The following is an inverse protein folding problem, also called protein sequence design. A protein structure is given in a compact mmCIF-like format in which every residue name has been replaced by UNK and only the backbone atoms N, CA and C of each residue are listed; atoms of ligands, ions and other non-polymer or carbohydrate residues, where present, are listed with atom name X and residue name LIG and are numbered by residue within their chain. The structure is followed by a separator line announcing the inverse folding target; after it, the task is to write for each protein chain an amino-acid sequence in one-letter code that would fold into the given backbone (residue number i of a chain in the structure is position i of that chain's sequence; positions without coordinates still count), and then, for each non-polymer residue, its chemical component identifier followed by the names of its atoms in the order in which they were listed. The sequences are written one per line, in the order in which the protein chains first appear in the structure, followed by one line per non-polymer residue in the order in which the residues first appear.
data_IF_836048672553
#
_entry.id   IF_836048672553
#
_cell.length_a   1.000
_cell.length_b   1.000
_cell.length_c   1.000
_cell.angle_alpha   90.00
_cell.angle_beta   90.00
_cell.angle_gamma   90.00
#
_symmetry.space_group_name_H-M   'P 1'
#
loop_
_entity.id
_entity.type
_entity.pdbx_description
1 polymer ?
#
# COMPACT_ATOMS: atom_id res chain seq x y z
N UNK A 1 -5.72 0.44 -88.88
CA UNK A 1 -7.08 0.88 -89.50
C UNK A 1 -8.53 -0.35 -89.11
N UNK A 2 -9.25 0.04 -88.85
CA UNK A 2 -10.64 -0.20 -88.91
C UNK A 2 -10.69 -2.21 -88.50
N UNK A 3 -11.59 -2.12 -87.78
CA UNK A 3 -12.87 -1.99 -87.12
C UNK A 3 -13.45 -3.66 -87.05
N UNK A 4 -13.43 -4.43 -85.59
CA UNK A 4 -14.59 -5.25 -85.05
C UNK A 4 -15.86 -4.40 -85.04
N UNK A 5 -17.10 -4.66 -85.65
CA UNK A 5 -18.58 -4.39 -85.17
C UNK A 5 -19.15 -5.51 -85.49
N UNK A 6 -20.47 -5.71 -84.70
CA UNK A 6 -21.67 -6.71 -84.33
C UNK A 6 -21.25 -7.00 -83.12
N UNK A 7 -22.44 -7.57 -82.26
CA UNK A 7 -23.89 -7.21 -82.76
C UNK A 7 -24.39 -6.98 -81.18
N UNK A 8 -25.82 -7.13 -81.14
CA UNK A 8 -26.64 -5.52 -80.45
C UNK A 8 -26.87 -5.66 -79.14
N UNK A 9 -27.14 -4.27 -78.64
CA UNK A 9 -27.54 -4.31 -77.22
C UNK A 9 -28.76 -4.94 -76.61
N UNK A 10 -28.60 -5.60 -75.91
CA UNK A 10 -29.35 -6.31 -74.78
C UNK A 10 -29.79 -5.21 -74.23
N UNK A 11 -31.11 -4.79 -73.93
CA UNK A 11 -31.57 -3.64 -73.19
C UNK A 11 -31.55 -4.36 -71.43
N UNK A 12 -30.65 -3.90 -70.98
CA UNK A 12 -30.49 -4.03 -69.42
C UNK A 12 -31.79 -3.20 -68.76
N UNK A 13 -32.35 -3.95 -68.15
CA UNK A 13 -33.55 -3.49 -67.14
C UNK A 13 -32.93 -2.86 -66.58
N UNK A 14 -33.16 -1.38 -66.19
CA UNK A 14 -32.49 -0.66 -64.82
C UNK A 14 -32.99 -1.70 -63.80
N UNK A 15 -33.04 -2.65 -62.92
CA UNK A 15 -33.81 -3.20 -61.83
C UNK A 15 -32.98 -2.07 -60.44
N UNK A 16 -34.24 -1.59 -60.32
CA UNK A 16 -34.50 -0.34 -59.72
C UNK A 16 -34.21 -0.64 -57.86
N UNK A 17 -34.25 -2.22 -57.97
CA UNK A 17 -34.00 -2.63 -56.11
C UNK A 17 -32.12 -3.01 -55.72
N UNK A 18 -31.37 -2.48 -56.23
CA UNK A 18 -29.87 -2.54 -56.01
C UNK A 18 -29.14 -1.72 -55.51
N UNK A 19 -29.65 -1.15 -54.76
CA UNK A 19 -29.63 -0.03 -53.75
C UNK A 19 -29.61 0.05 -52.41
N UNK A 20 -29.96 -0.87 -51.68
CA UNK A 20 -29.75 -0.49 -50.56
C UNK A 20 -28.45 -1.27 -49.52
N UNK A 21 -28.01 -2.50 -50.40
CA UNK A 21 -26.89 -3.09 -49.73
C UNK A 21 -25.79 -2.43 -49.37
N UNK A 22 -25.56 -1.20 -50.02
CA UNK A 22 -24.06 -0.15 -49.77
C UNK A 22 -24.12 0.41 -48.48
N UNK A 23 -25.39 1.09 -48.23
CA UNK A 23 -25.99 1.53 -46.99
C UNK A 23 -25.93 0.94 -45.82
N UNK A 24 -25.85 -0.41 -46.17
CA UNK A 24 -26.59 -1.20 -45.00
C UNK A 24 -25.11 -1.68 -44.56
N UNK A 25 -24.13 -2.14 -44.85
CA UNK A 25 -23.06 -2.08 -45.01
C UNK A 25 -22.14 -1.61 -44.37
N UNK A 26 -22.64 -0.29 -44.55
CA UNK A 26 -21.97 1.49 -43.48
C UNK A 26 -22.48 1.40 -42.37
N UNK A 27 -23.93 0.95 -42.33
CA UNK A 27 -24.39 1.05 -40.94
C UNK A 27 -24.17 0.20 -39.94
N UNK A 28 -23.50 -0.98 -40.47
CA UNK A 28 -23.45 -2.41 -39.60
C UNK A 28 -21.96 -1.80 -38.91
N UNK A 29 -21.03 -0.91 -39.60
CA UNK A 29 -19.53 -0.27 -38.91
C UNK A 29 -20.44 0.51 -37.76
N UNK A 30 -21.27 1.00 -37.12
CA UNK A 30 -21.57 1.97 -36.09
C UNK A 30 -22.02 1.02 -35.07
N UNK A 31 -21.54 -0.21 -34.69
CA UNK A 31 -21.42 -1.12 -33.80
C UNK A 31 -20.93 0.23 -32.68
N UNK A 32 -21.43 0.52 -31.48
CA UNK A 32 -20.97 1.60 -30.39
C UNK A 32 -19.78 0.45 -29.71
N UNK A 33 -18.71 0.48 -30.04
CA UNK A 33 -17.74 -0.14 -28.98
C UNK A 33 -18.06 0.30 -27.59
N UNK A 34 -18.38 -0.94 -27.03
CA UNK A 34 -18.76 -1.10 -25.52
C UNK A 34 -17.64 -0.78 -24.52
N UNK A 35 -17.91 0.85 -24.29
CA UNK A 35 -17.33 1.53 -23.30
C UNK A 35 -17.54 0.51 -22.36
N UNK A 36 -16.54 -0.58 -21.83
CA UNK A 36 -15.90 -1.29 -20.67
C UNK A 36 -16.40 -0.69 -19.44
N UNK A 37 -17.40 -1.31 -18.91
CA UNK A 37 -17.90 -0.10 -17.67
C UNK A 37 -17.24 -0.87 -16.61
N UNK A 38 -16.57 0.42 -15.99
CA UNK A 38 -15.68 0.05 -14.53
C UNK A 38 -16.79 0.14 -13.99
N UNK A 39 -17.09 -0.92 -13.20
CA UNK A 39 -17.64 -0.76 -11.91
C UNK A 39 -16.96 -0.59 -10.38
N UNK A 40 -17.48 0.63 -9.89
CA UNK A 40 -16.98 1.39 -8.69
C UNK A 40 -17.89 0.80 -7.69
N UNK A 41 -17.59 0.39 -6.72
CA UNK A 41 -18.54 0.72 -5.31
C UNK A 41 -17.72 1.00 -4.61
N UNK A 42 -18.78 1.86 -3.17
CA UNK A 42 -18.15 2.06 -2.05
C UNK A 42 -18.80 1.60 -0.69
N UNK A 43 -18.13 1.05 0.12
CA UNK A 43 -18.75 0.49 1.64
C UNK A 43 -17.70 0.86 2.86
N UNK A 44 -18.72 1.17 3.86
CA UNK A 44 -17.56 1.48 5.33
C UNK A 44 -18.01 0.19 6.05
N UNK A 45 -16.86 -0.43 6.61
CA UNK A 45 -17.55 -1.65 7.30
C UNK A 45 -18.68 -1.19 8.59
N UNK A 46 -18.36 -0.03 9.28
CA UNK A 46 -19.52 0.77 10.29
C UNK A 46 -19.84 2.12 10.37
N UNK A 47 -21.02 1.97 10.56
CA UNK A 47 -21.74 3.96 11.01
C UNK A 47 -21.73 4.73 12.23
N UNK A 48 -21.37 3.55 13.19
CA UNK A 48 -20.88 4.18 14.63
C UNK A 48 -19.64 3.76 15.74
N UNK A 49 -19.04 4.68 15.96
CA UNK A 49 -17.69 4.51 16.49
C UNK A 49 -17.45 4.88 17.72
N UNK A 50 -16.83 4.47 18.42
CA UNK A 50 -16.22 5.50 19.33
C UNK A 50 -14.77 6.55 19.32
N UNK A 51 -14.76 7.37 19.99
CA UNK A 51 -13.53 8.73 19.70
C UNK A 51 -12.48 7.63 20.25
N UNK A 52 -11.38 7.32 18.88
CA UNK A 52 -10.14 7.09 18.88
C UNK A 52 -10.51 5.78 18.70
N UNK A 53 -11.59 4.78 17.92
CA UNK A 53 -11.77 3.57 16.87
C UNK A 53 -11.42 4.29 15.50
N UNK A 54 -11.34 3.37 14.41
CA UNK A 54 -10.77 3.25 12.78
C UNK A 54 -11.72 2.85 12.35
N UNK A 55 -12.41 3.58 11.12
CA UNK A 55 -13.39 2.60 10.08
C UNK A 55 -12.85 2.46 9.35
N UNK A 56 -13.21 1.22 8.04
CA UNK A 56 -12.53 0.69 6.70
C UNK A 56 -13.23 1.35 5.61
N UNK A 57 -13.18 2.28 5.42
CA UNK A 57 -13.53 2.86 3.62
C UNK A 57 -13.11 2.24 2.86
N UNK A 58 -13.99 0.76 2.23
CA UNK A 58 -13.60 0.17 1.34
C UNK A 58 -13.75 0.65 -0.45
N UNK A 59 -13.42 0.72 -0.96
CA UNK A 59 -13.51 0.98 -2.71
C UNK A 59 -13.36 -0.22 -3.18
N UNK A 60 -14.08 -0.62 -4.14
CA UNK A 60 -14.23 -2.02 -4.65
C UNK A 60 -14.10 -1.25 -6.25
N UNK A 61 -13.26 -1.83 -6.97
CA UNK A 61 -13.01 -2.16 -8.63
C UNK A 61 -13.01 -3.45 -9.55
N UNK A 62 -14.34 -3.11 -10.15
CA UNK A 62 -14.56 -4.66 -10.96
C UNK A 62 -14.18 -4.16 -12.47
N UNK A 63 -13.13 -4.46 -13.23
CA UNK A 63 -12.59 -4.11 -14.51
C UNK A 63 -11.65 -5.23 -15.46
N UNK A 64 -11.93 -4.72 -16.36
CA UNK A 64 -10.72 -5.33 -17.21
C UNK A 64 -9.31 -5.35 -17.00
N UNK A 65 -8.32 -3.59 -16.72
CA UNK A 65 -7.49 -3.54 -16.69
C UNK A 65 -6.97 -3.67 -14.87
N UNK A 66 -5.70 -4.20 -14.78
CA UNK A 66 -5.45 -4.83 -13.39
C UNK A 66 -4.55 -4.04 -12.95
N UNK A 67 -3.98 -2.84 -13.45
CA UNK A 67 -3.02 -1.86 -13.28
C UNK A 67 -3.40 -0.75 -12.87
N UNK A 68 -4.11 -0.46 -12.39
CA UNK A 68 -4.92 0.13 -11.53
C UNK A 68 -4.38 1.23 -10.08
N UNK A 69 -3.32 2.03 -10.35
CA UNK A 69 -2.68 2.35 -8.80
C UNK A 69 -3.62 2.90 -7.91
N UNK A 70 -3.55 2.70 -6.59
CA UNK A 70 -4.48 3.25 -5.69
C UNK A 70 -4.91 4.57 -5.72
N UNK A 71 -5.89 4.94 -5.42
CA UNK A 71 -6.36 6.09 -6.15
C UNK A 71 -6.65 6.33 -4.66
N UNK A 72 -5.83 8.05 -5.01
CA UNK A 72 -5.58 9.29 -3.71
C UNK A 72 -7.14 9.34 -3.39
N UNK A 73 -7.59 9.41 -1.95
CA UNK A 73 -7.93 10.47 -1.18
C UNK A 73 -8.32 11.44 -1.02
N UNK A 74 -9.25 12.68 -1.76
CA UNK A 74 -9.17 13.81 -0.91
C UNK A 74 -9.38 13.97 0.60
N UNK A 75 -9.15 15.05 0.83
CA UNK A 75 -9.20 15.29 2.58
C UNK A 75 -10.38 15.34 2.49
N UNK A 76 -11.01 14.24 3.82
CA UNK A 76 -12.64 13.74 4.25
C UNK A 76 -12.80 15.08 4.77
N UNK A 77 -13.73 15.87 5.34
CA UNK A 77 -14.53 16.44 6.45
C UNK A 77 -14.55 15.48 7.89
N UNK A 78 -13.53 15.88 8.52
CA UNK A 78 -14.01 15.09 9.86
C UNK A 78 -13.47 13.74 9.98
N UNK A 79 -12.81 13.14 9.46
CA UNK A 79 -11.83 12.34 9.10
C UNK A 79 -10.38 12.54 8.66
N UNK A 80 -9.23 11.54 9.68
CA UNK A 80 -8.24 11.57 9.02
C UNK A 80 -7.98 10.08 8.56
N UNK A 81 -6.95 10.15 7.22
CA UNK A 81 -6.94 8.58 6.68
C UNK A 81 -4.86 8.35 7.84
N UNK A 82 -5.09 7.62 8.18
CA UNK A 82 -3.76 6.45 9.06
C UNK A 82 -3.17 5.33 8.35
N UNK A 83 -4.16 4.80 7.22
CA UNK A 83 -3.38 3.72 6.50
C UNK A 83 -3.80 3.46 5.41
N UNK A 84 -3.43 2.80 4.45
CA UNK A 84 -4.73 2.11 3.07
C UNK A 84 -3.73 0.80 2.74
N UNK A 85 -4.20 0.03 2.20
CA UNK A 85 -4.22 -1.58 1.54
C UNK A 85 -4.89 -1.79 1.06
N UNK A 86 -4.61 -2.71 -0.04
CA UNK A 86 -5.38 -3.42 -1.34
C UNK A 86 -5.35 -4.90 -1.02
N UNK A 87 -6.69 -5.52 -1.45
CA UNK A 87 -6.71 -6.89 -2.22
C UNK A 87 -7.33 -7.08 -3.06
N UNK A 88 -7.06 -8.35 -3.55
CA UNK A 88 -7.82 -8.67 -5.21
C UNK A 88 -8.59 -10.13 -4.98
N UNK A 89 -10.10 -9.66 -5.36
CA UNK A 89 -10.64 -11.02 -5.27
C UNK A 89 -11.10 -11.64 -6.27
N UNK A 90 -10.44 -13.13 -6.64
CA UNK A 90 -10.44 -13.38 -7.71
C UNK A 90 -12.01 -13.89 -7.94
N UNK A 91 -12.91 -12.87 -8.21
CA UNK A 91 -14.73 -14.01 -8.34
C UNK A 91 -15.06 -14.21 -9.31
N UNK A 92 -16.10 -15.42 -9.50
CA UNK A 92 -15.76 -15.91 -10.80
C UNK A 92 -16.85 -15.08 -11.67
N UNK A 93 -17.05 -14.08 -11.14
CA UNK A 93 -17.34 -13.19 -12.60
C UNK A 93 -16.02 -12.49 -12.80
N UNK A 94 -14.78 -11.90 -12.59
CA UNK A 94 -13.72 -11.54 -13.04
C UNK A 94 -12.70 -11.11 -11.55
N UNK A 95 -11.85 -10.23 -11.87
CA UNK A 95 -10.61 -9.95 -10.76
C UNK A 95 -11.35 -8.59 -10.33
N UNK A 96 -11.96 -8.42 -8.81
CA UNK A 96 -11.98 -7.02 -8.30
C UNK A 96 -10.94 -7.09 -7.27
N UNK A 97 -10.61 -5.46 -7.62
CA UNK A 97 -9.80 -4.88 -6.80
C UNK A 97 -10.26 -3.91 -5.74
N UNK A 98 -10.05 -4.51 -4.39
CA UNK A 98 -10.29 -3.66 -3.50
C UNK A 98 -9.40 -3.12 -2.89
N UNK A 99 -9.85 -1.34 -2.60
CA UNK A 99 -8.44 -0.30 -1.83
C UNK A 99 -9.41 -0.20 -0.56
N UNK A 100 -8.60 0.00 0.62
CA UNK A 100 -9.11 -0.07 1.97
C UNK A 100 -8.31 1.07 2.59
N UNK A 101 -9.16 2.13 2.93
CA UNK A 101 -8.81 3.40 3.80
C UNK A 101 -8.83 2.94 4.77
N UNK A 102 -8.44 3.70 5.77
CA UNK A 102 -7.97 3.72 7.15
C UNK A 102 -8.72 4.57 7.77
N UNK A 103 -9.75 5.38 8.17
CA UNK A 103 -9.84 6.47 8.15
C UNK A 103 -10.43 6.63 10.09
N UNK A 104 -9.96 7.48 10.80
CA UNK A 104 -10.04 8.26 12.02
C UNK A 104 -10.95 8.95 12.20
N UNK A 105 -11.95 9.33 13.05
CA UNK A 105 -12.62 10.41 13.38
C UNK A 105 -11.65 11.71 13.77
N UNK A 106 -12.09 12.34 13.71
CA UNK A 106 -11.00 14.06 14.40
C UNK A 106 -12.33 14.61 15.20
N UNK A 107 -13.50 14.55 15.32
CA UNK A 107 -14.62 14.83 16.41
C UNK A 107 -15.39 13.45 17.09
N UNK A 108 -15.85 13.87 18.03
CA UNK A 108 -17.38 13.73 18.13
C UNK A 108 -18.62 13.70 17.55
N UNK A 109 -19.50 13.01 17.39
CA UNK A 109 -20.93 13.35 17.18
C UNK A 109 -21.03 13.26 15.63
N UNK A 110 -22.53 13.46 15.01
CA UNK A 110 -22.78 12.76 13.63
C UNK A 110 -22.02 13.82 12.80
N UNK A 111 -20.77 12.86 12.01
CA UNK A 111 -19.78 13.08 10.86
C UNK A 111 -20.75 12.74 9.50
N UNK A 112 -20.88 13.16 8.47
CA UNK A 112 -21.13 13.27 7.08
C UNK A 112 -19.89 13.31 6.41
N UNK A 113 -19.60 12.60 5.60
CA UNK A 113 -18.48 12.78 4.14
C UNK A 113 -19.59 12.61 2.88
N UNK A 114 -19.49 13.83 2.38
CA UNK A 114 -20.42 13.92 1.14
C UNK A 114 -19.78 13.48 -0.22
N UNK A 115 -20.32 13.03 -1.61
CA UNK A 115 -20.13 12.27 -2.74
C UNK A 115 -18.72 12.80 -2.80
N UNK A 116 -17.75 11.53 -3.09
CA UNK A 116 -16.34 12.16 -3.53
C UNK A 116 -15.85 11.84 -4.67
N UNK A 117 -15.04 12.48 -5.45
CA UNK A 117 -15.01 12.54 -7.15
C UNK A 117 -13.70 11.78 -7.18
N UNK A 118 -13.65 10.75 -7.68
CA UNK A 118 -11.96 9.91 -7.68
C UNK A 118 -11.85 9.72 -9.00
N UNK A 119 -10.19 9.68 -9.42
CA UNK A 119 -9.78 9.70 -10.41
C UNK A 119 -9.07 8.40 -10.21
N UNK A 120 -9.82 7.69 -11.47
CA UNK A 120 -9.74 6.17 -11.39
C UNK A 120 -9.32 6.24 -13.09
N UNK A 121 -8.06 4.79 -13.47
CA UNK A 121 -7.80 4.78 -14.74
C UNK A 121 -8.18 5.61 -15.93
N UNK A 122 -7.66 6.96 -15.22
CA UNK A 122 -8.40 8.38 -15.98
C UNK A 122 -9.29 8.78 -16.29
N UNK A 123 -10.18 7.95 -15.67
CA UNK A 123 -11.51 8.41 -15.59
C UNK A 123 -12.39 9.40 -14.26
N UNK A 124 -13.02 10.72 -14.34
CA UNK A 124 -13.50 10.72 -13.21
C UNK A 124 -14.85 9.95 -13.05
N UNK A 125 -14.69 9.44 -11.69
CA UNK A 125 -15.71 8.34 -11.11
C UNK A 125 -16.69 9.22 -9.69
N UNK A 126 -17.80 9.32 -9.93
CA UNK A 126 -17.87 9.93 -8.50
C UNK A 126 -18.82 9.08 -7.78
N UNK A 127 -17.97 9.00 -6.31
CA UNK A 127 -18.09 7.72 -5.20
C UNK A 127 -19.21 8.13 -4.42
N UNK A 128 -20.37 7.71 -3.60
CA UNK A 128 -21.14 8.25 -3.12
C UNK A 128 -20.49 8.39 -1.39
N UNK A 129 -20.95 9.57 -1.05
CA UNK A 129 -20.42 9.86 0.74
C UNK A 129 -21.36 8.68 1.66
N UNK A 130 -21.27 9.03 3.25
CA UNK A 130 -21.35 8.31 3.94
C UNK A 130 -21.65 8.94 5.42
N UNK A 131 -22.26 8.88 6.22
CA UNK A 131 -22.95 9.49 7.64
C UNK A 131 -22.07 8.15 8.31
N UNK A 132 -21.36 8.51 9.76
CA UNK A 132 -20.92 8.21 10.97
C UNK A 132 -21.53 8.50 12.21
N UNK A 133 -21.63 7.94 13.49
CA UNK A 133 -22.33 8.92 14.14
C UNK A 133 -21.33 8.17 15.54
N UNK A 134 -20.28 9.22 15.95
CA UNK A 134 -19.07 9.03 16.65
C UNK A 134 -19.42 9.33 18.50
N UNK A 135 -19.55 8.36 19.29
CA UNK A 135 -19.65 8.56 20.93
C UNK A 135 -18.84 8.98 21.43
N UNK A 136 -18.83 9.94 22.47
CA UNK A 136 -18.46 10.42 23.33
C UNK A 136 -17.59 9.58 24.39
N UNK A 137 -16.58 9.47 25.08
CA UNK A 137 -16.61 8.18 26.18
C UNK A 137 -17.29 8.63 27.49
N UNK A 138 -17.90 7.47 27.78
CA UNK A 138 -18.78 7.82 29.21
C UNK A 138 -17.74 7.56 29.82
N UNK A 139 -17.59 8.03 31.17
CA UNK A 139 -16.54 7.92 32.58
C UNK A 139 -16.62 6.36 32.80
N UNK A 140 -15.50 5.88 33.14
CA UNK A 140 -15.45 4.50 33.28
C UNK A 140 -15.58 4.11 34.61
N UNK A 141 -16.35 3.05 34.71
CA UNK A 141 -16.78 2.71 35.56
C UNK A 141 -16.09 0.77 36.06
N UNK A 142 -14.82 0.78 36.45
CA UNK A 142 -14.17 -0.34 37.01
C UNK A 142 -15.26 -1.78 37.27
N UNK A 143 -15.75 -2.92 36.19
CA UNK A 143 -16.21 -3.99 36.84
C UNK A 143 -14.82 -4.64 37.69
N UNK A 144 -15.57 -4.89 38.52
CA UNK A 144 -14.44 -6.41 39.60
C UNK A 144 -14.15 -7.52 38.22
N UNK A 145 -12.94 -7.91 38.35
CA UNK A 145 -12.65 -8.88 37.69
C UNK A 145 -13.57 -10.00 37.77
N UNK A 146 -13.63 -10.69 36.63
CA UNK A 146 -14.50 -12.17 36.70
C UNK A 146 -13.34 -12.98 36.23
N UNK A 147 -13.22 -14.18 36.49
CA UNK A 147 -12.15 -15.22 36.41
C UNK A 147 -11.96 -15.48 34.66
N UNK A 148 -11.22 -15.36 34.09
CA UNK A 148 -11.29 -15.43 32.47
C UNK A 148 -10.79 -17.57 33.05
N UNK A 149 -11.97 -18.21 32.11
CA UNK A 149 -11.15 -19.37 32.13
C UNK A 149 -10.45 -19.61 30.77
N UNK A 150 -9.35 -20.04 30.62
CA UNK A 150 -8.88 -20.34 29.36
C UNK A 150 -9.27 -21.08 28.16
N UNK A 151 -9.73 -20.51 27.51
CA UNK A 151 -10.53 -20.84 25.87
C UNK A 151 -8.89 -21.29 25.57
N UNK A 152 -9.33 -22.52 24.49
CA UNK A 152 -8.26 -23.45 24.60
C UNK A 152 -7.19 -22.61 23.18
N UNK A 153 -6.03 -22.47 23.47
CA UNK A 153 -5.53 -22.00 22.41
C UNK A 153 -5.20 -23.23 21.36
N UNK A 154 -5.69 -22.87 20.31
CA UNK A 154 -5.61 -23.18 19.15
C UNK A 154 -4.05 -23.41 18.73
N UNK A 155 -3.14 -23.88 18.54
CA UNK A 155 -1.74 -23.99 18.51
C UNK A 155 -1.26 -23.61 16.95
N UNK A 156 -2.18 -22.57 16.93
CA UNK A 156 -1.64 -21.35 15.19
C UNK A 156 -0.59 -21.35 14.66
N UNK A 157 0.84 -21.24 15.57
CA UNK A 157 1.99 -20.83 15.29
C UNK A 157 2.54 -21.70 14.07
N UNK A 158 1.57 -22.38 13.20
CA UNK A 158 2.05 -23.13 11.66
C UNK A 158 0.72 -22.50 10.71
N UNK A 159 -0.02 -21.75 10.93
CA UNK A 159 -1.05 -21.44 10.08
C UNK A 159 -0.66 -19.38 10.26
N UNK A 160 -0.53 -18.87 11.39
CA UNK A 160 -0.19 -17.52 11.01
C UNK A 160 0.69 -16.94 12.19
N UNK A 161 1.54 -16.39 11.76
CA UNK A 161 2.93 -15.99 12.58
C UNK A 161 4.19 -14.44 12.36
N UNK A 162 3.83 -13.70 12.88
CA UNK A 162 5.19 -12.75 12.81
C UNK A 162 6.42 -13.06 12.63
N UNK A 163 7.58 -12.33 11.82
CA UNK A 163 8.73 -12.63 11.82
C UNK A 163 9.75 -11.07 11.53
N UNK A 164 10.15 -10.78 12.85
CA UNK A 164 10.98 -9.77 12.49
C UNK A 164 12.27 -9.99 11.99
N UNK A 165 13.22 -9.78 11.06
CA UNK A 165 14.07 -9.60 10.13
C UNK A 165 14.39 -8.61 9.78
N UNK A 166 16.23 -8.92 10.15
CA UNK A 166 17.33 -7.60 10.04
C UNK A 166 17.97 -8.56 8.33
N UNK A 167 18.51 -7.35 7.27
CA UNK A 167 18.76 -7.09 6.55
C UNK A 167 20.14 -7.69 6.48
N UNK A 168 21.10 -7.51 8.03
CA UNK A 168 22.60 -8.16 8.39
C UNK A 168 22.19 -8.52 9.48
N UNK A 169 23.08 -9.92 10.31
CA UNK A 169 23.36 -9.84 11.26
C UNK A 169 24.63 -9.09 12.28
N UNK A 170 25.40 -8.13 11.35
CA UNK A 170 26.47 -7.51 12.20
C UNK A 170 26.85 -6.40 10.78
N UNK A 171 27.04 -5.20 12.05
CA UNK A 171 27.07 -3.79 11.45
C UNK A 171 28.11 -2.76 12.04
N UNK A 172 28.28 -1.79 11.77
CA UNK A 172 29.21 -1.18 12.53
C UNK A 172 28.34 0.16 12.82
N UNK A 173 28.58 0.97 13.54
CA UNK A 173 28.33 2.18 14.60
C UNK A 173 28.03 3.13 13.26
N UNK A 174 26.44 3.51 12.79
CA UNK A 174 26.48 4.19 12.09
C UNK A 174 25.76 3.84 10.79
N UNK A 175 26.26 2.09 10.41
CA UNK A 175 26.02 1.48 9.02
C UNK A 175 24.32 1.15 9.43
N UNK A 176 23.62 1.69 8.60
CA UNK A 176 22.14 1.31 7.79
C UNK A 176 21.89 -0.38 8.03
N UNK A 177 21.11 -0.56 8.79
CA UNK A 177 20.58 -2.13 8.44
C UNK A 177 18.94 -1.84 8.68
N UNK A 178 18.57 -2.52 7.54
CA UNK A 178 17.14 -2.77 7.28
C UNK A 178 16.41 -3.65 8.14
N UNK A 179 15.42 -3.29 8.91
CA UNK A 179 14.45 -4.22 9.68
C UNK A 179 13.32 -4.18 9.33
N UNK A 180 12.74 -5.67 8.87
CA UNK A 180 11.35 -5.51 8.08
C UNK A 180 10.44 -6.75 9.00
N UNK A 181 8.91 -6.20 9.61
CA UNK A 181 8.28 -7.03 9.89
C UNK A 181 7.29 -7.76 8.92
N UNK A 182 7.24 -9.16 8.69
CA UNK A 182 6.65 -9.55 8.30
C UNK A 182 5.37 -10.84 8.86
N UNK A 183 3.99 -10.73 8.43
CA UNK A 183 2.75 -11.15 8.68
C UNK A 183 2.96 -12.23 7.67
N UNK A 184 3.38 -13.94 7.97
CA UNK A 184 2.69 -15.09 7.45
C UNK A 184 1.85 -15.07 7.63
N UNK A 185 0.63 -15.64 6.84
CA UNK A 185 -0.88 -16.09 7.16
C UNK A 185 -1.53 -17.39 6.05
N UNK A 186 -1.79 -17.93 6.51
CA UNK A 186 -2.48 -18.85 5.66
C UNK A 186 -4.19 -18.79 5.53
N UNK A 187 -4.74 -17.71 6.66
CA UNK A 187 -6.37 -17.54 6.37
C UNK A 187 -5.88 -16.14 6.01
N UNK A 188 -7.32 -15.27 6.11
CA UNK A 188 -7.90 -14.25 5.40
C UNK A 188 -7.90 -13.33 6.88
N UNK A 189 -7.00 -12.24 6.93
CA UNK A 189 -6.79 -11.36 8.24
C UNK A 189 -7.75 -9.97 7.24
N UNK A 190 -8.65 -9.80 8.44
CA UNK A 190 -9.62 -9.02 8.12
C UNK A 190 -8.80 -7.57 8.85
N UNK A 191 -8.30 -7.46 9.65
CA UNK A 191 -7.76 -6.38 10.81
C UNK A 191 -6.39 -7.09 11.23
N UNK A 192 -5.28 -5.95 11.62
CA UNK A 192 -4.36 -6.10 12.37
C UNK A 192 -3.73 -5.28 12.79
N UNK A 193 -4.12 -5.63 14.79
CA UNK A 193 -3.69 -4.16 15.09
C UNK A 193 -2.41 -4.47 15.95
N UNK A 194 -1.00 -4.16 15.61
CA UNK A 194 0.10 -4.09 16.47
C UNK A 194 -0.18 -3.18 18.31
N UNK A 195 -0.05 -4.73 19.15
CA UNK A 195 -0.42 -4.77 20.30
C UNK A 195 0.87 -4.15 21.27
N UNK A 196 1.97 -4.54 20.53
CA UNK A 196 3.58 -4.24 21.02
C UNK A 196 4.73 -4.11 19.47
N UNK A 197 4.54 -2.91 20.00
CA UNK A 197 6.23 -2.55 18.54
C UNK A 197 7.21 -2.96 18.98
N UNK A 198 8.42 -3.41 18.03
CA UNK A 198 9.35 -3.75 18.55
C UNK A 198 10.11 -2.32 19.35
N UNK A 199 10.80 -2.91 20.17
CA UNK A 199 11.57 -1.80 20.71
C UNK A 199 12.93 -2.20 20.04
N UNK A 200 13.49 -0.89 19.70
CA UNK A 200 14.69 -0.25 19.02
C UNK A 200 15.74 0.67 19.70
N UNK A 201 15.64 0.61 20.75
CA UNK A 201 16.65 0.99 21.89
C UNK A 201 18.42 0.72 21.59
N UNK A 202 18.69 2.29 21.80
CA UNK A 202 20.04 1.62 20.66
C UNK A 202 20.34 2.11 19.36
N UNK A 203 19.30 2.20 18.56
CA UNK A 203 19.10 2.46 16.87
C UNK A 203 18.39 4.22 17.12
N UNK A 204 18.90 5.08 15.87
CA UNK A 204 17.98 5.74 15.26
C UNK A 204 17.19 5.14 14.25
N UNK A 205 15.93 5.44 14.34
CA UNK A 205 15.03 4.92 13.58
C UNK A 205 14.11 5.88 11.89
N UNK A 206 14.81 5.25 11.12
CA UNK A 206 13.75 5.91 9.83
C UNK A 206 12.81 5.01 9.64
N UNK A 207 11.60 5.17 9.18
CA UNK A 207 10.18 4.43 8.58
C UNK A 207 10.08 4.84 7.33
N UNK A 208 10.13 3.62 6.81
CA UNK A 208 9.33 3.85 5.56
C UNK A 208 7.92 3.92 5.79
N UNK A 209 7.21 5.24 5.47
CA UNK A 209 5.88 4.87 5.44
C UNK A 209 5.06 4.54 4.65
N UNK A 210 5.54 4.11 3.34
CA UNK A 210 5.30 3.09 2.20
C UNK A 210 5.22 1.82 2.29
N UNK A 211 5.62 1.19 3.84
CA UNK A 211 5.84 -0.23 4.20
C UNK A 211 4.70 -1.53 4.28
N UNK A 212 3.45 -0.33 4.97
CA UNK A 212 2.16 -1.18 4.19
C UNK A 212 1.62 -1.54 3.34
N UNK A 213 2.33 -0.31 1.81
CA UNK A 213 1.94 -0.61 0.47
C UNK A 213 2.31 -1.87 -0.60
N UNK A 214 3.50 -2.60 0.21
CA UNK A 214 3.98 -3.29 -0.26
C UNK A 214 2.63 -4.76 -0.59
N UNK A 215 2.86 -4.92 -1.75
CA UNK A 215 1.92 -6.56 -2.27
C UNK A 215 2.15 -7.74 -1.44
N UNK A 216 1.35 -8.03 -0.88
CA UNK A 216 1.20 -9.09 -0.23
C UNK A 216 1.69 -10.49 -1.21
N UNK A 217 2.87 -11.27 -0.67
CA UNK A 217 3.07 -12.10 -1.89
C UNK A 217 2.99 -13.28 -1.08
N UNK A 218 2.74 -14.44 -2.03
CA UNK A 218 2.77 -16.02 -2.15
C UNK A 218 4.04 -16.72 -1.99
N UNK A 219 4.31 -17.05 -0.87
CA UNK A 219 5.88 -17.60 -0.69
C UNK A 219 5.22 -19.05 -0.23
N UNK A 220 6.31 -20.32 -0.38
CA UNK A 220 6.44 -21.46 0.31
C UNK A 220 7.03 -21.56 1.89
N UNK A 221 6.53 -22.28 2.60
CA UNK A 221 7.72 -22.15 3.78
C UNK A 221 7.23 -24.41 4.29
N UNK A 222 8.47 -24.80 4.20
CA UNK A 222 8.01 -26.23 4.72
C UNK A 222 6.92 -26.45 3.91
N UNK A 223 6.98 -26.57 2.77
CA UNK A 223 6.09 -27.27 1.73
C UNK A 223 4.16 -27.19 2.54
N UNK A 224 4.27 -25.53 2.85
CA UNK A 224 2.87 -24.80 2.93
C UNK A 224 3.44 -23.45 2.37
N UNK A 225 2.27 -23.24 1.83
CA UNK A 225 1.92 -21.74 0.71
C UNK A 225 1.50 -21.10 1.97
N UNK A 226 2.06 -19.98 2.13
CA UNK A 226 1.81 -18.71 2.90
C UNK A 226 1.40 -17.43 2.07
N UNK A 227 0.24 -16.13 2.44
CA UNK A 227 0.84 -15.10 1.80
C UNK A 227 1.68 -14.17 3.53
N UNK A 228 2.28 -13.45 2.60
CA UNK A 228 3.42 -13.03 2.83
C UNK A 228 3.13 -11.11 2.95
N UNK A 229 3.25 -10.78 3.85
CA UNK A 229 2.52 -9.03 4.15
C UNK A 229 3.55 -7.82 5.46
N UNK A 230 4.16 -7.25 4.56
CA UNK A 230 5.10 -6.04 5.19
C UNK A 230 4.30 -5.40 6.05
N UNK A 231 4.14 -5.77 7.36
CA UNK A 231 3.76 -4.73 8.27
C UNK A 231 4.08 -3.50 8.90
N UNK A 232 5.46 -3.96 9.13
CA UNK A 232 6.56 -2.73 9.35
C UNK A 232 7.62 -2.96 8.84
N UNK A 233 8.40 -1.78 7.95
CA UNK A 233 9.78 -1.53 7.50
C UNK A 233 10.28 -0.23 8.07
N UNK A 234 11.49 -0.75 8.33
CA UNK A 234 12.10 0.51 9.14
C UNK A 234 13.77 0.25 8.95
N UNK A 235 14.71 1.59 8.20
CA UNK A 235 15.94 1.29 8.40
C UNK A 235 16.16 1.92 10.05
N UNK A 236 17.33 1.65 10.38
CA UNK A 236 17.99 1.14 11.69
C UNK A 236 19.47 1.72 11.62
N UNK A 237 19.68 3.38 12.27
CA UNK A 237 21.48 2.61 12.60
C UNK A 237 21.62 2.84 14.12
N UNK A 238 22.21 1.93 14.28
CA UNK A 238 23.37 1.70 15.24
C UNK A 238 23.92 2.67 15.97
N UNK A 239 23.57 3.09 17.28
CA UNK A 239 23.96 4.37 18.11
C UNK A 239 25.30 3.99 19.02
N UNK A 240 25.42 2.79 19.18
CA UNK A 240 26.75 2.65 20.04
C UNK A 240 27.22 0.48 19.32
N UNK A 241 28.40 0.47 20.08
CA UNK A 241 28.96 -1.12 19.62
C UNK A 241 28.56 -1.93 20.61
N UNK A 242 28.34 -3.26 20.51
CA UNK A 242 27.98 -4.09 21.19
C UNK A 242 26.96 -5.16 20.63
N UNK A 243 26.14 -5.77 21.64
CA UNK A 243 24.82 -6.92 21.11
C UNK A 243 23.82 -5.65 20.91
N UNK A 244 23.03 -5.58 20.14
CA UNK A 244 21.69 -4.83 20.37
C UNK A 244 20.46 -5.90 19.56
N UNK A 245 19.54 -5.53 20.48
CA UNK A 245 18.14 -6.76 19.89
C UNK A 245 17.42 -5.77 19.46
N UNK A 246 16.05 -6.21 18.55
CA UNK A 246 15.20 -5.88 18.20
C UNK A 246 13.73 -6.74 18.27
N UNK A 247 12.89 -5.76 19.00
CA UNK A 247 11.94 -7.04 20.04
C UNK A 247 11.79 -6.50 21.02
N UNK A 248 10.85 -7.49 21.96
CA UNK A 248 9.34 -8.57 21.57
C UNK A 248 8.76 -7.31 20.94
N UNK A 249 7.65 -8.38 20.06
CA UNK A 249 6.28 -7.50 19.39
C UNK A 249 5.65 -8.72 19.40
N UNK A 250 4.51 -8.36 19.60
CA UNK A 250 2.75 -8.71 19.54
C UNK A 250 1.71 -8.15 18.66
N UNK A 251 0.97 -8.88 17.69
CA UNK A 251 -0.57 -8.20 17.68
C UNK A 251 -1.36 -8.83 17.52
N UNK A 252 -2.67 -8.40 17.09
CA UNK A 252 -3.98 -8.98 17.39
C UNK A 252 -4.58 -8.89 16.09
N UNK A 253 -4.85 -10.11 15.72
CA UNK A 253 -5.30 -10.72 14.58
C UNK A 253 -6.68 -10.72 14.18
N UNK A 254 -7.73 -10.04 13.57
CA UNK A 254 -8.89 -10.33 13.18
C UNK A 254 -9.26 -10.98 12.07
N UNK A 255 -9.45 -12.53 12.25
CA UNK A 255 -9.87 -13.53 11.14
C UNK A 255 -11.11 -13.42 10.58
N UNK A 256 -11.23 -13.53 9.52
CA UNK A 256 -12.48 -14.01 8.26
C UNK A 256 -13.19 -15.17 9.20
N UNK A 257 -14.33 -15.09 9.56
CA UNK A 257 -14.79 -15.99 10.33
C UNK A 257 -15.06 -17.16 9.26
N UNK A 258 -14.64 -18.19 9.01
CA UNK A 258 -15.17 -19.46 8.47
C UNK A 258 -16.79 -20.13 9.06
N UNK A 259 -17.61 -20.57 7.62
CA UNK A 259 -18.42 -20.59 7.21
C UNK A 259 -19.55 -20.92 8.68
N UNK A 260 -18.76 -21.98 9.87
CA UNK A 260 -19.74 -22.23 10.37
C UNK A 260 -19.38 -21.86 12.33
N UNK A 261 -18.27 -20.69 12.38
CA UNK A 261 -18.11 -19.92 13.00
C UNK A 261 -17.40 -18.58 13.41
N UNK A 262 -17.85 -18.04 14.61
CA UNK A 262 -18.04 -16.50 14.93
C UNK A 262 -16.47 -16.18 14.55
N UNK A 263 -16.02 -14.80 14.69
CA UNK A 263 -14.95 -13.89 14.30
C UNK A 263 -13.86 -14.31 15.73
N UNK A 264 -12.94 -14.89 15.14
CA UNK A 264 -11.45 -15.65 15.78
C UNK A 264 -10.35 -14.32 16.07
N UNK A 265 -10.48 -13.77 17.00
CA UNK A 265 -9.69 -12.76 16.82
C UNK A 265 -8.41 -13.82 17.94
N UNK A 266 -7.20 -14.08 17.26
CA UNK A 266 -5.89 -14.51 17.44
C UNK A 266 -4.58 -13.88 17.96
N UNK A 267 -4.14 -13.71 18.96
CA UNK A 267 -2.87 -12.67 19.45
C UNK A 267 -1.65 -13.76 18.65
N UNK A 268 -0.52 -12.79 18.37
CA UNK A 268 0.81 -13.54 17.81
C UNK A 268 1.59 -12.89 18.18
N UNK A 269 2.41 -13.35 18.60
CA UNK A 269 3.86 -12.92 19.28
C UNK A 269 5.20 -13.17 18.86
N UNK A 270 6.12 -12.53 18.78
CA UNK A 270 7.62 -12.59 17.87
C UNK A 270 9.02 -12.10 18.92
N UNK A 271 10.04 -13.59 18.82
CA UNK A 271 11.14 -12.76 19.37
C UNK A 271 11.68 -11.40 18.90
N UNK A 272 13.61 -11.59 19.51
CA UNK A 272 13.83 -10.77 19.19
C UNK A 272 14.84 -11.09 18.23
N UNK A 273 15.24 -9.74 17.15
CA UNK A 273 16.19 -10.16 16.12
C UNK A 273 17.11 -9.40 16.65
N UNK A 274 18.47 -10.13 16.82
CA UNK A 274 20.00 -9.63 17.44
C UNK A 274 20.89 -9.09 16.52
N UNK A 275 21.59 -7.79 16.53
CA UNK A 275 22.65 -7.41 15.77
C UNK A 275 23.99 -7.20 16.72
N UNK A 276 24.87 -8.05 16.05
CA UNK A 276 26.02 -7.86 16.58
C UNK A 276 26.99 -6.26 15.92
N UNK A 277 26.88 -5.56 16.94
CA UNK A 277 27.60 -3.99 16.30
C UNK A 277 29.01 -3.75 16.81
N UNK A 278 30.07 -3.24 15.82
CA UNK A 278 31.55 -3.48 16.02
C UNK A 278 31.77 -1.80 16.14
N UNK A 279 32.72 -1.37 16.16
CA UNK A 279 32.97 0.09 16.39
C UNK A 279 33.96 0.38 14.93
N UNK A 280 33.54 1.57 14.84
CA UNK A 280 34.26 1.95 13.56
C UNK A 280 35.65 2.08 13.59
N UNK A 281 36.14 1.37 12.67
CA UNK A 281 37.59 1.09 12.61
C UNK A 281 38.73 2.48 12.69
N UNK A 282 39.53 2.36 13.72
CA UNK A 282 40.68 3.49 13.43
C UNK A 282 40.92 3.95 12.56
N UNK A 283 41.14 5.42 12.15
CA UNK A 283 41.42 6.02 10.99
C UNK A 283 43.08 5.24 10.86
N UNK A 284 43.19 5.01 9.32
CA UNK A 284 44.57 4.59 8.94
C UNK A 284 45.78 5.73 9.28
N UNK A 285 46.76 5.27 9.31
CA UNK A 285 48.18 6.02 9.63
C UNK A 285 48.13 7.14 8.65
N UNK A 286 48.10 8.44 8.95
CA UNK A 286 48.17 9.79 7.75
C UNK A 286 46.45 10.17 7.37
N UNK A 287 45.13 9.65 7.92
CA UNK A 287 44.30 10.03 7.66
C UNK A 287 44.07 11.65 8.48
N UNK A 288 43.52 12.44 7.39
CA UNK A 288 43.23 13.99 7.51
C UNK A 288 41.84 14.34 7.75
N UNK A 289 40.91 13.54 7.61
CA UNK A 289 39.44 13.38 7.99
C UNK A 289 38.72 13.82 6.94
N UNK A 290 39.76 14.08 5.36
CA UNK A 290 38.65 13.82 4.36
C UNK A 290 38.34 12.35 4.03
N UNK A 291 37.18 11.90 3.01
CA UNK A 291 36.98 10.98 2.90
C UNK A 291 36.03 11.41 1.26
N UNK A 292 36.88 10.30 0.31
CA UNK A 292 36.56 10.07 -0.98
C UNK A 292 37.43 10.68 -2.16
N UNK A 293 37.54 10.91 -3.68
CA UNK A 293 38.36 11.75 -3.85
C UNK A 293 37.77 13.09 -4.31
N UNK A 294 38.42 13.77 -3.88
CA UNK A 294 38.58 15.20 -4.32
C UNK A 294 39.36 15.37 -5.02
N UNK A 295 38.67 16.79 -6.35
CA UNK A 295 39.51 17.35 -7.01
C UNK A 295 39.65 18.71 -6.88
N UNK A 296 40.63 19.52 -5.80
CA UNK A 296 40.49 20.78 -5.85
C UNK A 296 40.80 21.80 -7.57
N UNK A 297 39.80 22.39 -7.92
CA UNK A 297 40.53 23.01 -9.11
C UNK A 297 40.38 24.45 -8.70
N UNK A 298 41.83 25.57 -8.72
CA UNK A 298 41.69 26.83 -9.03
C UNK A 298 40.57 27.55 -9.77
N UNK A 299 39.68 27.93 -9.53
CA UNK A 299 38.73 28.53 -10.35
C UNK A 299 38.48 29.80 -10.75
N UNK A 300 39.60 30.83 -10.37
CA UNK A 300 40.72 32.10 -10.50
C UNK A 300 41.60 32.34 -10.29
N UNK A 301 43.21 32.16 -10.74
CA UNK A 301 44.14 32.56 -10.13
C UNK A 301 43.89 34.42 -8.94
N UNK A 302 44.64 34.39 -7.88
CA UNK A 302 44.42 35.33 -7.02
C UNK A 302 45.24 36.56 -7.82
N UNK A 303 44.58 37.71 -8.05
CA UNK A 303 45.99 38.40 -9.08
C UNK A 303 47.22 38.77 -8.39
N UNK A 304 48.19 38.84 -8.68
CA UNK A 304 48.83 38.90 -8.33
C UNK A 304 50.03 40.21 -8.27
N UNK A 305 48.83 41.02 -8.33
CA UNK A 305 48.95 42.75 -8.20
C UNK A 305 47.63 42.65 -7.58
N UNK A 306 47.22 43.60 -7.19
CA UNK A 306 46.29 44.61 -6.96
C UNK A 306 46.58 46.47 -7.12
N UNK A 307 45.70 47.27 -7.25
CA UNK A 307 46.47 48.74 -7.56
C UNK A 307 46.09 48.90 -6.13
N UNK A 308 47.05 50.16 -5.00
CA UNK A 308 46.86 50.66 -4.01
C UNK A 308 45.01 50.87 -3.58
N UNK A 309 44.27 50.50 -2.98
CA UNK A 309 43.27 50.45 -2.08
C UNK A 309 41.89 50.02 -3.09
N UNK A 310 42.72 48.93 -3.79
CA UNK A 310 41.24 47.86 -4.45
C UNK A 310 41.50 46.64 -3.57
N UNK A 311 40.48 45.96 -3.00
CA UNK A 311 39.97 44.75 -2.72
C UNK A 311 41.01 42.97 -4.28
N UNK A 312 41.49 42.37 -3.47
CA UNK A 312 42.29 41.31 -3.66
C UNK A 312 40.82 40.40 -3.96
N UNK A 313 39.38 40.55 -4.53
CA UNK A 313 38.76 39.68 -5.18
C UNK A 313 37.71 40.36 -6.42
N UNK A 314 37.42 39.18 -7.07
CA UNK A 314 36.35 39.98 -8.19
C UNK A 314 35.05 39.96 -7.57
#
# INVERSE_FOLDING_TARGET
MRRSGGTPGRKIGLDRRTRPTFLLWLLLLALPLGAQELRVTSTVDRTRLRVGETLVFTLRIQGTSLAIPQPGLPPLPGFKSVGTYQSLDNTGNGRVLAFHYLLTPTASGHLEVPDVALRIGGQSVTVPGFAVDVETPAPLVVPQAVPVRPRPSVSLGREIFLTGTLSASRAYVGEPVLYTLHLFTRRSVRGLDIVQTPDFSGFRKVEDPNATHSPTRQVTRDSRVYLDAVVIRAILFPLEAGRLSVGPYSAELKLEPDRFGGPALVTVEGGAADLQVRPIPPAPPGFTGAVGAFRLTEVTPIPSRAELGQPFTQ
#
